data_IF_988279285995
#
_entry.id   IF_988279285995
#
_cell.length_a   1.000
_cell.length_b   1.000
_cell.length_c   1.000
_cell.angle_alpha   90.00
_cell.angle_beta   90.00
_cell.angle_gamma   90.00
#
_symmetry.space_group_name_H-M   'P 1'
#
loop_
_entity.id
_entity.type
_entity.pdbx_description
1 polymer ?
#
# COMPACT_ATOMS: atom_id res chain seq x y z
N UNK A 1 30.07 21.81 -15.75
CA UNK A 1 30.51 20.64 -15.14
C UNK A 1 29.44 19.57 -15.92
N UNK A 2 30.44 18.46 -16.14
CA UNK A 2 29.88 17.19 -16.29
C UNK A 2 29.20 16.74 -15.04
N UNK A 3 28.15 16.52 -15.04
CA UNK A 3 27.48 15.78 -13.41
C UNK A 3 27.67 14.25 -13.85
N UNK A 4 28.56 13.74 -13.26
CA UNK A 4 28.86 12.08 -13.57
C UNK A 4 27.19 11.86 -13.13
N UNK A 5 26.61 10.87 -13.99
CA UNK A 5 25.64 10.00 -13.81
C UNK A 5 25.61 8.89 -12.67
N UNK A 6 25.63 9.69 -11.42
CA UNK A 6 26.19 8.70 -10.60
C UNK A 6 24.84 7.74 -10.19
N UNK A 7 24.61 6.53 -10.66
CA UNK A 7 24.09 5.39 -10.35
C UNK A 7 23.36 5.83 -9.09
N UNK A 8 21.62 5.57 -9.02
CA UNK A 8 21.42 5.10 -7.74
C UNK A 8 21.28 4.15 -6.75
N UNK A 9 21.61 4.27 -5.34
CA UNK A 9 21.18 2.98 -4.84
C UNK A 9 20.42 2.62 -4.08
N UNK A 10 19.89 1.23 -3.92
CA UNK A 10 18.46 1.12 -3.16
C UNK A 10 19.01 0.03 -1.82
N UNK A 11 18.59 0.36 -0.91
CA UNK A 11 18.61 -0.29 -0.10
C UNK A 11 17.37 -0.52 0.88
N UNK A 12 17.22 -1.68 1.32
CA UNK A 12 16.07 -2.14 2.55
C UNK A 12 15.98 -2.05 3.30
N UNK A 13 14.94 -2.14 4.33
CA UNK A 13 14.67 -2.49 5.98
C UNK A 13 14.67 -4.11 5.51
N UNK A 14 14.81 -4.62 6.87
CA UNK A 14 14.90 -5.99 6.92
C UNK A 14 13.13 -6.61 6.41
N UNK A 15 11.94 -5.87 6.80
CA UNK A 15 10.72 -6.06 6.32
C UNK A 15 9.98 -6.57 5.00
N UNK A 16 11.00 -5.90 4.38
CA UNK A 16 10.61 -5.45 3.11
C UNK A 16 11.81 -6.68 2.05
N UNK A 17 12.30 -7.28 2.26
CA UNK A 17 13.15 -7.14 2.07
C UNK A 17 13.49 -8.41 0.43
N UNK A 18 12.08 -9.37 0.23
CA UNK A 18 11.41 -9.57 -0.75
C UNK A 18 10.65 -9.01 -1.50
N UNK A 19 10.33 -8.08 -1.48
CA UNK A 19 10.01 -7.44 -2.49
C UNK A 19 10.79 -6.25 -3.06
N UNK A 20 11.69 -5.92 -2.34
CA UNK A 20 12.98 -4.91 -2.88
C UNK A 20 13.99 -5.60 -3.77
N UNK A 21 13.78 -6.88 -3.54
CA UNK A 21 14.92 -7.90 -3.97
C UNK A 21 14.18 -7.67 -5.77
N UNK A 22 12.31 -8.16 -5.90
CA UNK A 22 11.82 -7.57 -7.18
C UNK A 22 11.92 -6.38 -7.63
N UNK A 23 11.80 -5.34 -7.05
CA UNK A 23 12.44 -3.67 -7.10
C UNK A 23 13.30 -3.61 -8.00
N UNK A 24 14.78 -3.89 -7.48
CA UNK A 24 15.59 -4.41 -7.74
C UNK A 24 15.77 -4.97 -8.91
N UNK A 25 15.42 -6.09 -8.91
CA UNK A 25 15.79 -6.76 -10.25
C UNK A 25 15.10 -6.22 -11.47
N UNK A 26 13.76 -5.19 -11.47
CA UNK A 26 12.84 -4.74 -12.44
C UNK A 26 13.81 -3.50 -12.55
N UNK A 27 14.49 -3.06 -11.66
CA UNK A 27 15.21 -1.27 -11.83
C UNK A 27 16.37 -1.90 -12.26
N UNK A 28 16.90 -2.60 -12.37
CA UNK A 28 18.30 -3.28 -13.29
C UNK A 28 19.56 -3.07 -12.57
N UNK A 29 19.19 -3.59 -11.40
CA UNK A 29 20.33 -3.21 -10.32
C UNK A 29 20.40 -4.01 -9.00
N UNK A 30 21.29 -4.50 -8.27
CA UNK A 30 21.28 -4.77 -6.96
C UNK A 30 20.87 -3.89 -5.93
N UNK A 31 20.47 -4.35 -4.91
CA UNK A 31 20.26 -4.04 -3.65
C UNK A 31 21.87 -3.84 -2.94
N UNK A 32 21.87 -2.29 -2.13
CA UNK A 32 23.07 -1.62 -1.53
C UNK A 32 23.54 -2.77 -0.52
N UNK A 33 25.06 -2.83 0.13
CA UNK A 33 25.15 -3.86 1.34
C UNK A 33 24.69 -2.83 2.74
N UNK A 34 24.36 -3.33 3.15
CA UNK A 34 23.98 -2.92 4.65
C UNK A 34 23.60 -4.02 5.61
N UNK A 35 24.24 -3.73 7.18
CA UNK A 35 24.18 -4.78 7.91
C UNK A 35 23.15 -4.14 8.76
N UNK A 36 22.61 -5.02 9.60
CA UNK A 36 21.62 -3.89 10.92
C UNK A 36 21.93 -4.97 12.01
N UNK A 37 22.90 -4.95 13.19
CA UNK A 37 23.64 -5.06 14.03
C UNK A 37 21.90 -4.92 15.19
N UNK A 38 21.59 -6.21 15.95
CA UNK A 38 21.12 -6.07 17.12
C UNK A 38 22.51 -5.57 18.50
N UNK A 39 21.72 -5.03 19.34
CA UNK A 39 22.26 -5.40 20.79
C UNK A 39 21.29 -6.52 21.77
N UNK A 40 22.10 -6.77 22.88
CA UNK A 40 21.39 -7.73 23.84
C UNK A 40 19.93 -7.37 24.08
N UNK A 41 19.95 -5.83 24.80
CA UNK A 41 18.91 -5.23 25.34
C UNK A 41 17.68 -4.57 24.27
N UNK A 42 17.86 -5.87 22.53
CA UNK A 42 17.04 -5.01 21.92
C UNK A 42 17.35 -3.86 20.86
N UNK A 43 18.26 -3.39 20.98
CA UNK A 43 18.16 -2.09 20.20
C UNK A 43 19.01 -2.32 19.00
N UNK A 44 19.22 -1.77 17.95
CA UNK A 44 19.74 -2.26 16.78
C UNK A 44 20.32 -0.85 15.96
N UNK A 45 21.29 -1.18 15.14
CA UNK A 45 21.75 0.19 14.49
C UNK A 45 22.11 -0.28 13.15
N UNK A 46 21.90 0.35 11.97
CA UNK A 46 21.95 0.07 10.76
C UNK A 46 23.32 0.77 10.22
N UNK A 47 23.89 -0.27 9.39
CA UNK A 47 25.43 0.70 8.84
C UNK A 47 25.32 0.14 7.61
N UNK A 48 25.80 1.62 6.59
CA UNK A 48 26.24 1.23 5.14
C UNK A 48 27.53 0.23 4.72
N UNK A 49 27.30 -0.57 4.33
CA UNK A 49 28.86 -1.14 4.12
C UNK A 49 29.44 -0.60 2.92
N UNK A 50 29.14 0.34 1.95
CA UNK A 50 29.66 1.05 1.06
C UNK A 50 29.47 2.34 0.99
N UNK A 51 30.33 3.42 0.27
CA UNK A 51 30.12 4.72 0.69
C UNK A 51 28.36 5.30 -0.32
N UNK A 52 27.47 5.95 0.26
CA UNK A 52 26.92 6.80 -0.51
C UNK A 52 27.01 8.31 -0.55
N UNK A 53 27.94 8.46 -0.12
CA UNK A 53 28.17 10.53 -0.01
C UNK A 53 27.69 10.63 -1.65
N UNK A 54 27.24 11.22 -1.60
CA UNK A 54 26.77 12.44 -2.72
C UNK A 54 25.90 11.66 -3.91
N UNK A 55 25.60 10.70 -3.28
CA UNK A 55 24.48 9.84 -4.21
C UNK A 55 23.21 10.24 -3.94
N UNK A 56 21.90 9.58 -5.02
CA UNK A 56 20.48 9.37 -4.39
C UNK A 56 20.65 8.36 -3.95
N UNK A 57 19.74 7.83 -2.90
CA UNK A 57 19.14 6.53 -2.58
C UNK A 57 17.71 6.81 -2.27
N UNK A 58 17.61 5.49 -2.63
CA UNK A 58 15.85 5.12 -2.22
C UNK A 58 15.86 3.99 -0.82
N UNK A 59 15.17 4.11 -0.10
CA UNK A 59 15.29 3.34 1.00
C UNK A 59 13.70 2.32 1.40
N UNK A 60 13.72 1.08 0.73
CA UNK A 60 12.45 -0.26 0.80
C UNK A 60 12.22 0.00 2.23
N UNK A 61 11.05 0.49 2.77
CA UNK A 61 10.67 -0.03 4.33
C UNK A 61 9.59 0.01 4.48
N UNK A 62 8.61 -0.87 4.20
CA UNK A 62 6.77 -0.70 4.77
C UNK A 62 6.76 -0.51 5.89
N UNK A 63 6.23 0.51 6.41
CA UNK A 63 5.92 0.78 8.10
C UNK A 63 4.57 -0.05 9.16
N UNK A 64 4.40 -1.41 8.21
CA UNK A 64 3.24 -1.89 8.99
C UNK A 64 3.67 -2.30 10.80
N UNK A 65 2.96 -2.98 11.53
CA UNK A 65 3.50 -3.33 12.56
C UNK A 65 4.47 -4.69 12.54
N UNK A 66 5.54 -4.97 13.44
CA UNK A 66 5.86 -4.20 15.03
C UNK A 66 6.27 -2.36 14.38
N UNK A 67 6.63 -1.93 15.68
CA UNK A 67 6.63 0.02 15.43
C UNK A 67 8.44 -0.21 14.95
N UNK A 68 9.04 -1.23 15.30
CA UNK A 68 10.60 -1.76 15.35
C UNK A 68 10.51 -1.78 13.11
N UNK A 69 10.00 -1.75 12.33
CA UNK A 69 9.81 -1.59 11.03
C UNK A 69 10.37 -0.06 10.71
N UNK A 70 9.27 0.88 11.60
CA UNK A 70 9.18 2.29 11.59
C UNK A 70 10.65 3.01 12.09
N UNK A 71 11.35 2.46 12.99
CA UNK A 71 12.32 2.74 13.64
C UNK A 71 13.12 2.20 13.10
N UNK A 72 13.68 0.87 12.54
CA UNK A 72 14.64 0.66 11.20
C UNK A 72 14.72 2.09 10.06
N UNK A 73 13.23 1.88 9.35
CA UNK A 73 13.44 2.97 8.36
C UNK A 73 13.91 4.23 9.05
N UNK A 74 13.71 4.92 10.00
CA UNK A 74 14.33 6.17 10.52
C UNK A 74 15.84 6.23 10.52
N UNK A 75 16.03 5.34 11.58
CA UNK A 75 17.30 4.97 11.67
C UNK A 75 18.37 4.61 10.44
N UNK A 76 17.75 4.10 9.94
CA UNK A 76 18.36 3.91 7.76
C UNK A 76 18.32 5.63 6.97
N UNK A 77 17.60 6.17 7.25
CA UNK A 77 17.66 7.43 6.81
C UNK A 77 18.40 8.54 7.76
N UNK A 78 18.26 8.81 8.91
CA UNK A 78 19.21 9.11 9.63
C UNK A 78 21.04 9.21 9.17
N UNK A 79 21.10 7.63 9.48
CA UNK A 79 22.82 7.47 8.81
C UNK A 79 23.06 7.67 7.76
N UNK A 80 22.12 7.51 6.06
CA UNK A 80 21.83 8.33 5.22
C UNK A 80 22.65 9.67 5.08
N UNK A 81 21.68 10.22 6.29
CA UNK A 81 22.12 11.95 6.58
C UNK A 81 23.09 12.22 6.73
N UNK A 82 23.63 11.55 7.80
CA UNK A 82 25.08 11.70 8.39
C UNK A 82 25.98 11.34 7.47
N UNK A 83 25.54 9.93 6.57
CA UNK A 83 27.07 10.01 5.41
C UNK A 83 26.74 10.55 4.11
N UNK A 84 26.02 11.96 4.21
CA UNK A 84 26.03 12.97 3.05
C UNK A 84 25.67 12.10 1.92
N UNK A 85 24.53 11.64 1.90
CA UNK A 85 23.81 10.99 0.72
C UNK A 85 23.10 12.34 0.15
N UNK A 86 23.06 12.35 -0.94
CA UNK A 86 22.57 13.82 -1.67
C UNK A 86 20.99 14.12 -1.93
N UNK A 87 20.21 12.82 -2.05
CA UNK A 87 18.99 12.77 -1.78
C UNK A 87 18.44 11.66 -1.53
N UNK A 88 18.10 11.33 -0.26
CA UNK A 88 17.49 10.42 0.62
C UNK A 88 15.41 10.35 -0.02
N UNK A 89 15.15 9.08 -0.76
CA UNK A 89 13.96 8.75 -0.97
C UNK A 89 13.49 7.53 0.30
N UNK A 90 12.67 7.99 0.92
CA UNK A 90 12.21 7.14 1.91
C UNK A 90 10.52 6.01 0.73
N UNK A 91 10.83 5.29 0.20
CA UNK A 91 9.81 4.11 -0.52
C UNK A 91 9.39 3.07 0.52
N UNK A 92 7.99 3.62 0.80
CA UNK A 92 7.09 2.95 1.69
C UNK A 92 6.27 2.50 1.04
N UNK A 93 5.93 1.15 0.91
CA UNK A 93 4.83 0.30 -0.31
C UNK A 93 3.46 0.35 0.84
N UNK A 94 3.61 -0.09 2.22
CA UNK A 94 2.35 0.49 3.11
C UNK A 94 3.03 1.70 3.55
N UNK A 95 2.00 2.63 4.22
CA UNK A 95 2.47 3.42 4.71
C UNK A 95 1.65 3.22 6.16
N UNK A 96 2.29 2.59 7.33
CA UNK A 96 1.57 2.11 8.79
C UNK A 96 1.25 3.98 9.04
N UNK A 97 0.12 3.67 10.59
CA UNK A 97 -0.73 4.32 11.15
C UNK A 97 -1.62 5.47 9.89
N UNK A 98 -1.63 5.31 8.94
CA UNK A 98 -2.26 5.50 7.94
C UNK A 98 -3.81 6.18 8.50
N UNK A 99 -4.66 4.89 9.18
CA UNK A 99 -6.09 5.05 9.38
C UNK A 99 -6.29 5.77 10.76
N UNK A 100 -5.36 6.84 11.06
CA UNK A 100 -5.04 7.84 12.30
C UNK A 100 -4.55 9.04 11.51
N UNK A 101 -5.40 8.94 10.75
CA UNK A 101 -5.25 10.46 9.86
C UNK A 101 -6.24 11.83 10.38
N UNK A 102 -7.18 11.79 11.20
CA UNK A 102 -7.95 12.67 12.25
C UNK A 102 -8.08 12.43 13.31
N UNK A 103 -8.80 13.17 14.00
CA UNK A 103 -9.14 12.76 15.45
C UNK A 103 -10.72 12.11 15.16
N UNK A 104 -11.01 11.15 15.20
CA UNK A 104 -12.20 10.03 15.28
C UNK A 104 -12.88 10.37 16.10
N UNK A 105 -12.70 10.52 17.73
CA UNK A 105 -13.11 11.19 19.27
C UNK A 105 -11.99 11.96 19.82
N UNK A 106 -12.84 12.32 21.06
CA UNK A 106 -11.69 13.49 21.79
C UNK A 106 -10.30 12.57 22.25
N UNK A 107 -9.32 13.29 22.19
CA UNK A 107 -7.90 12.85 23.14
C UNK A 107 -7.23 12.23 22.57
N UNK A 108 -7.51 11.75 21.17
CA UNK A 108 -6.85 11.13 20.19
C UNK A 108 -5.28 11.39 19.64
N UNK A 109 -4.22 10.96 19.35
CA UNK A 109 -3.71 11.68 17.93
C UNK A 109 -4.06 11.62 16.35
N UNK A 110 -3.03 12.44 16.33
CA UNK A 110 -2.88 11.96 14.67
C UNK A 110 -1.58 11.39 14.47
N UNK A 111 -1.90 9.85 14.39
CA UNK A 111 -0.82 9.34 13.86
C UNK A 111 0.19 9.39 12.75
N UNK A 112 -0.34 9.54 11.59
CA UNK A 112 -0.16 10.31 10.14
C UNK A 112 0.77 11.21 10.13
N UNK A 113 -0.08 12.42 10.88
CA UNK A 113 1.10 13.65 11.12
C UNK A 113 2.29 13.35 11.56
N UNK A 114 1.85 13.02 13.06
CA UNK A 114 3.10 12.75 13.77
C UNK A 114 4.41 11.97 12.94
N UNK A 115 4.26 10.73 12.21
CA UNK A 115 5.04 9.63 11.71
C UNK A 115 5.72 10.97 10.29
N UNK A 116 4.74 11.50 9.36
CA UNK A 116 5.11 11.94 8.33
C UNK A 116 6.32 13.10 8.98
N UNK A 117 6.22 13.62 10.42
CA UNK A 117 7.14 14.90 10.46
C UNK A 117 8.10 14.25 11.42
N UNK A 118 8.58 12.31 11.72
CA UNK A 118 9.30 11.82 12.13
C UNK A 118 10.32 11.14 10.57
N UNK A 119 9.69 11.10 9.72
CA UNK A 119 10.11 10.45 8.32
C UNK A 119 11.19 11.70 7.90
N UNK A 120 10.28 13.05 8.13
CA UNK A 120 11.16 14.39 7.39
C UNK A 120 12.45 14.58 8.50
N UNK A 121 12.39 14.89 9.65
CA UNK A 121 13.44 15.09 11.26
C UNK A 121 14.79 14.36 10.87
N UNK A 122 14.10 12.99 10.66
CA UNK A 122 14.95 11.83 10.14
C UNK A 122 15.88 12.24 9.02
N UNK A 123 15.56 12.87 8.34
CA UNK A 123 16.09 13.53 6.81
C UNK A 123 15.68 13.07 5.75
N UNK A 124 14.81 12.59 5.31
CA UNK A 124 14.22 12.25 4.19
C UNK A 124 13.93 13.72 3.50
N UNK A 125 14.45 13.51 2.30
CA UNK A 125 14.43 14.17 1.05
C UNK A 125 12.99 13.86 0.43
N UNK A 126 12.28 13.28 0.26
CA UNK A 126 11.13 12.56 -0.51
C UNK A 126 10.63 11.34 0.03
N UNK A 127 9.26 11.29 0.18
CA UNK A 127 8.58 10.01 0.25
C UNK A 127 8.09 9.49 -1.27
N UNK A 128 7.81 8.16 -1.26
CA UNK A 128 7.28 7.05 -2.20
C UNK A 128 6.45 6.15 -1.35
N UNK A 129 4.74 6.22 -2.01
CA UNK A 129 4.42 5.55 -1.01
C UNK A 129 2.86 4.40 -2.53
N UNK A 130 2.22 3.88 -1.64
CA UNK A 130 0.89 3.26 -2.58
C UNK A 130 -0.43 3.81 -1.71
N UNK A 131 -1.43 4.32 -1.95
CA UNK A 131 -2.89 4.04 -1.57
C UNK A 131 -2.86 4.17 -0.30
N UNK A 132 -3.10 5.70 -0.40
CA UNK A 132 -2.59 6.17 1.70
C UNK A 132 -4.26 5.61 1.95
N UNK A 133 -4.59 5.37 3.04
CA UNK A 133 -6.25 5.49 3.68
C UNK A 133 -6.90 6.83 3.32
N UNK A 134 -6.39 7.97 3.19
CA UNK A 134 -6.58 9.23 2.88
C UNK A 134 -5.63 9.57 1.81
N UNK A 135 -6.01 10.57 0.87
CA UNK A 135 -5.43 11.23 -0.26
C UNK A 135 -4.79 12.13 0.43
N UNK A 136 -5.32 12.99 1.55
CA UNK A 136 -4.87 14.62 2.07
C UNK A 136 -3.80 14.35 2.93
N UNK A 137 -2.97 13.08 3.32
CA UNK A 137 -2.23 12.34 4.11
C UNK A 137 -0.91 12.92 3.40
N UNK A 138 -0.95 12.80 1.67
CA UNK A 138 -0.03 13.79 1.42
C UNK A 138 0.37 15.18 1.49
N UNK A 139 -0.50 16.00 2.06
CA UNK A 139 -0.53 17.33 2.74
C UNK A 139 -0.31 17.31 4.67
N UNK A 140 0.48 16.41 5.17
CA UNK A 140 0.80 16.36 6.19
C UNK A 140 2.66 16.07 5.82
N UNK A 141 3.13 16.26 4.79
CA UNK A 141 4.60 16.04 4.30
C UNK A 141 4.68 17.59 4.19
N UNK A 142 6.08 18.01 4.54
CA UNK A 142 6.53 18.98 4.13
C UNK A 142 7.82 19.07 2.36
N UNK A 143 7.87 17.94 2.48
CA UNK A 143 8.63 17.51 1.24
C UNK A 143 7.94 16.70 0.05
N UNK A 144 8.41 16.52 -0.96
CA UNK A 144 7.12 16.17 -2.37
C UNK A 144 6.87 14.64 -1.87
N UNK A 145 5.86 14.10 -2.11
CA UNK A 145 5.27 13.03 -2.21
C UNK A 145 4.91 12.45 -3.24
N UNK A 146 5.52 11.65 -3.93
CA UNK A 146 5.27 10.28 -4.84
C UNK A 146 4.02 9.35 -4.50
N UNK A 147 2.71 9.84 -5.20
CA UNK A 147 1.78 8.55 -4.13
C UNK A 147 1.03 8.05 -5.35
N UNK A 148 1.56 6.59 -4.83
CA UNK A 148 1.25 5.80 -6.53
C UNK A 148 0.22 4.92 -6.42
N UNK A 149 -1.17 4.27 -7.52
CA UNK A 149 -2.28 3.88 -7.08
C UNK A 149 -2.08 2.54 -7.33
N UNK A 150 -2.26 1.57 -6.82
CA UNK A 150 -2.51 0.17 -7.66
C UNK A 150 -3.72 -0.23 -8.46
N UNK A 151 -4.56 0.73 -8.63
CA UNK A 151 -5.35 0.44 -9.83
C UNK A 151 -4.60 0.51 -11.23
N UNK A 152 -3.10 1.07 -11.54
CA UNK A 152 -2.18 0.85 -12.66
C UNK A 152 -2.33 -0.72 -12.60
N UNK A 153 -2.62 -1.74 -11.74
CA UNK A 153 -2.13 -3.15 -11.36
C UNK A 153 -3.20 -3.90 -11.36
N UNK A 154 -4.22 -3.16 -10.84
CA UNK A 154 -6.07 -3.96 -10.65
C UNK A 154 -6.43 -4.17 -11.55
N UNK A 155 -6.53 -2.98 -12.84
CA UNK A 155 -7.46 -2.69 -13.69
C UNK A 155 -7.34 -3.12 -15.03
N UNK A 156 -6.02 -3.72 -15.44
CA UNK A 156 -5.07 -4.80 -16.52
C UNK A 156 -5.71 -6.39 -15.77
N UNK A 157 -5.76 -6.59 -14.65
CA UNK A 157 -5.86 -7.67 -14.10
C UNK A 157 -7.06 -7.76 -14.55
N UNK A 158 -8.43 -7.10 -13.69
CA UNK A 158 -9.70 -6.88 -13.66
C UNK A 158 -10.25 -6.95 -15.34
N UNK A 159 -9.50 -6.14 -16.37
CA UNK A 159 -10.20 -6.29 -17.92
C UNK A 159 -9.60 -7.63 -18.10
N UNK A 160 -8.85 -7.86 -18.10
CA UNK A 160 -8.17 -9.70 -18.38
C UNK A 160 -9.22 -10.48 -18.01
N UNK A 161 -9.71 -10.51 -17.26
CA UNK A 161 -11.12 -11.70 -16.17
C UNK A 161 -12.06 -12.18 -17.52
N UNK A 162 -12.23 -10.65 -18.17
CA UNK A 162 -13.40 -10.65 -19.77
C UNK A 162 -14.84 -10.91 -18.90
N UNK A 163 -14.82 -10.69 -17.96
CA UNK A 163 -16.05 -10.60 -17.13
C UNK A 163 -17.83 -9.34 -17.68
N UNK A 164 -18.35 -10.41 -17.88
CA UNK A 164 -19.80 -9.79 -18.42
C UNK A 164 -20.60 -9.24 -17.20
N UNK A 165 -21.40 -8.07 -17.65
CA UNK A 165 -22.18 -7.81 -16.47
C UNK A 165 -21.23 -7.14 -15.68
N UNK A 166 -20.02 -6.72 -15.87
CA UNK A 166 -19.11 -6.10 -14.63
C UNK A 166 -19.52 -4.96 -13.78
N UNK A 167 -19.69 -4.87 -12.59
CA UNK A 167 -19.70 -3.93 -11.77
C UNK A 167 -19.07 -4.17 -10.50
N UNK A 168 -18.47 -2.66 -10.16
CA UNK A 168 -17.72 -2.16 -9.12
C UNK A 168 -18.38 -1.92 -7.57
N UNK A 169 -18.11 -2.37 -7.04
CA UNK A 169 -18.47 -2.47 -5.50
C UNK A 169 -17.69 -1.66 -4.48
N UNK A 170 -17.85 -0.75 -3.78
CA UNK A 170 -17.41 -0.53 -2.24
C UNK A 170 -18.12 -1.10 -0.94
N UNK A 171 -16.73 -1.94 -0.26
CA UNK A 171 -17.37 -2.48 0.70
C UNK A 171 -17.96 -1.97 1.95
N UNK A 172 -17.67 -0.31 1.44
CA UNK A 172 -17.93 0.85 3.25
C UNK A 172 -18.39 2.26 2.02
N UNK A 173 -18.69 3.28 2.79
CA UNK A 173 -18.95 4.62 2.28
C UNK A 173 -17.82 5.44 2.16
N UNK A 174 -17.00 4.76 2.51
CA UNK A 174 -15.26 5.22 2.89
C UNK A 174 -14.60 5.34 1.57
N UNK A 175 -14.51 4.03 0.84
CA UNK A 175 -14.37 3.91 -0.40
C UNK A 175 -14.69 3.92 -1.77
N UNK A 176 -15.85 4.58 -1.89
CA UNK A 176 -17.02 5.08 -2.74
C UNK A 176 -16.37 5.80 -3.99
N UNK A 177 -15.35 6.76 -3.15
CA UNK A 177 -14.93 7.56 -4.36
C UNK A 177 -13.96 7.07 -5.06
N UNK A 178 -13.23 5.58 -4.74
CA UNK A 178 -12.11 4.75 -5.17
C UNK A 178 -12.84 3.80 -5.82
N UNK A 179 -13.86 3.20 -5.45
CA UNK A 179 -14.79 2.40 -6.63
C UNK A 179 -15.37 3.39 -7.25
N UNK A 180 -16.14 4.31 -7.53
CA UNK A 180 -16.51 5.00 -8.62
C UNK A 180 -15.72 5.42 -9.57
N UNK A 181 -14.13 5.51 -9.27
CA UNK A 181 -13.01 5.96 -10.10
C UNK A 181 -12.92 4.82 -11.37
N UNK A 182 -12.96 3.55 -10.36
CA UNK A 182 -12.42 2.19 -11.01
C UNK A 182 -13.73 1.77 -11.98
N UNK A 183 -15.16 2.08 -11.39
CA UNK A 183 -16.06 1.77 -12.61
C UNK A 183 -15.94 2.91 -13.78
N UNK A 184 -15.75 4.15 -13.42
CA UNK A 184 -15.93 5.12 -14.44
C UNK A 184 -14.69 4.34 -15.60
N UNK A 185 -13.17 4.27 -15.20
CA UNK A 185 -12.04 3.78 -16.14
C UNK A 185 -12.52 2.47 -16.91
N UNK A 186 -13.53 1.32 -16.10
CA UNK A 186 -13.98 0.49 -16.99
C UNK A 186 -15.12 0.13 -17.19
N UNK A 187 -15.75 1.33 -17.26
CA UNK A 187 -17.13 1.96 -18.05
C UNK A 187 -18.41 0.97 -17.66
N UNK A 188 -18.18 1.08 -16.23
CA UNK A 188 -19.30 0.10 -15.53
C UNK A 188 -19.94 0.75 -14.29
N UNK A 189 -21.08 0.30 -14.08
CA UNK A 189 -21.54 0.27 -12.86
C UNK A 189 -21.40 -0.07 -11.51
N UNK A 190 -21.49 1.29 -10.59
CA UNK A 190 -20.70 1.48 -9.28
C UNK A 190 -21.99 0.85 -8.14
N UNK A 191 -21.67 0.13 -7.08
CA UNK A 191 -22.73 -0.03 -6.02
C UNK A 191 -21.77 0.01 -4.46
N UNK A 192 -22.44 0.64 -3.49
CA UNK A 192 -22.00 0.44 -2.70
C UNK A 192 -22.53 -0.26 -1.36
N UNK A 193 -21.92 -0.81 -0.42
CA UNK A 193 -22.38 -1.33 0.89
C UNK A 193 -22.20 -0.12 2.27
N UNK A 194 -23.56 0.08 2.68
CA UNK A 194 -23.64 0.83 3.52
C UNK A 194 -23.84 0.16 4.67
N UNK A 195 -22.58 0.30 5.98
CA UNK A 195 -22.61 -0.37 7.21
C UNK A 195 -23.25 0.55 8.22
N UNK A 196 -23.52 0.28 9.42
CA UNK A 196 -24.17 0.31 10.66
C UNK A 196 -23.05 -0.59 11.81
N UNK A 197 -22.67 0.33 12.40
CA UNK A 197 -21.67 0.08 13.65
C UNK A 197 -22.76 0.19 14.82
N UNK A 198 -23.03 -0.86 16.08
CA UNK A 198 -23.22 -0.83 17.11
C UNK A 198 -22.02 0.05 18.12
N UNK A 199 -21.01 -1.00 17.42
CA UNK A 199 -19.36 -0.71 18.73
C UNK A 199 -18.37 -1.15 17.65
N UNK A 200 -17.24 -0.49 17.82
CA UNK A 200 -15.98 -0.61 17.69
C UNK A 200 -16.14 -2.32 16.82
N UNK A 201 -15.69 -2.72 15.70
CA UNK A 201 -15.50 -3.93 15.25
C UNK A 201 -16.77 -4.94 15.06
N UNK A 202 -17.55 -4.50 15.23
CA UNK A 202 -19.02 -5.13 15.09
C UNK A 202 -19.95 -4.43 14.22
N UNK A 203 -20.39 -5.20 13.43
CA UNK A 203 -21.34 -4.61 12.09
C UNK A 203 -22.55 -5.36 12.44
N UNK A 204 -23.54 -4.35 12.42
CA UNK A 204 -24.78 -4.71 13.39
C UNK A 204 -26.30 -4.78 12.07
N UNK A 205 -25.60 -4.17 10.90
CA UNK A 205 -26.33 -4.33 10.04
C UNK A 205 -25.46 -3.67 8.59
N UNK A 206 -25.48 -4.84 7.33
CA UNK A 206 -24.98 -4.11 5.78
C UNK A 206 -26.30 -4.27 5.21
N UNK A 207 -26.27 -2.84 4.38
CA UNK A 207 -27.41 -2.97 3.21
C UNK A 207 -26.39 -2.31 2.22
N UNK A 208 -27.08 -2.81 0.65
CA UNK A 208 -26.16 -2.93 -0.40
C UNK A 208 -27.42 -2.02 -1.11
N UNK A 209 -26.27 -0.56 -1.40
CA UNK A 209 -27.01 0.93 -2.27
C UNK A 209 -26.82 0.23 -3.93
N UNK A 210 -27.55 -0.13 -4.92
CA UNK A 210 -27.65 -0.09 -6.55
C UNK A 210 -27.83 -1.57 -6.38
N UNK A 211 -28.10 -1.92 -7.47
CA UNK A 211 -28.42 -3.24 -8.35
C UNK A 211 -27.26 -4.53 -8.65
N UNK A 212 -27.26 -5.43 -8.39
CA UNK A 212 -26.04 -6.42 -8.64
C UNK A 212 -26.73 -7.51 -9.46
N UNK A 213 -28.11 -7.94 -9.53
CA UNK A 213 -28.60 -8.94 -9.92
C UNK A 213 -28.08 -9.72 -11.41
N UNK A 214 -27.62 -10.79 -11.41
CA UNK A 214 -26.69 -11.22 -12.22
C UNK A 214 -25.56 -10.66 -13.08
N UNK A 215 -25.10 -10.02 -11.96
CA UNK A 215 -23.84 -8.91 -12.09
C UNK A 215 -22.47 -10.06 -11.46
N UNK A 216 -21.30 -9.62 -12.33
CA UNK A 216 -19.93 -10.12 -12.02
C UNK A 216 -19.35 -9.28 -11.19
N UNK A 217 -19.12 -8.84 -9.80
CA UNK A 217 -18.62 -7.96 -9.21
C UNK A 217 -17.09 -8.07 -8.43
N UNK A 218 -16.55 -6.69 -8.62
CA UNK A 218 -15.70 -6.71 -7.73
C UNK A 218 -15.45 -5.48 -6.65
N UNK A 219 -14.79 -5.83 -5.51
CA UNK A 219 -14.92 -5.33 -4.34
C UNK A 219 -13.92 -4.72 -4.38
N UNK A 220 -13.51 -2.95 -4.39
CA UNK A 220 -12.42 -2.10 -4.29
C UNK A 220 -12.11 -1.69 -2.53
N UNK A 221 -11.05 -1.91 -2.34
CA UNK A 221 -10.64 -1.17 -0.71
C UNK A 221 -9.30 -1.37 -0.78
N UNK A 222 -8.80 0.14 -0.30
CA UNK A 222 -7.09 0.23 0.17
C UNK A 222 -6.49 -0.97 0.79
N UNK A 223 -7.38 -1.44 2.13
CA UNK A 223 -6.57 -2.32 2.68
C UNK A 223 -7.60 -3.40 3.18
N UNK A 224 -7.43 -5.04 3.31
CA UNK A 224 -8.19 -5.70 4.08
C UNK A 224 -7.60 -6.03 5.19
N UNK A 225 -7.89 -5.67 6.53
CA UNK A 225 -7.48 -5.88 8.29
C UNK A 225 -7.79 -6.78 8.60
N UNK A 226 -9.01 -7.52 9.48
CA UNK A 226 -9.50 -8.24 9.69
C UNK A 226 -10.90 -9.44 9.08
N UNK A 227 -10.65 -8.76 7.32
CA UNK A 227 -11.81 -8.93 6.83
C UNK A 227 -12.83 -9.28 6.73
N UNK A 228 -13.48 -8.57 7.88
CA UNK A 228 -14.88 -8.90 8.49
C UNK A 228 -15.79 -7.82 7.37
N UNK A 229 -15.54 -6.73 7.09
CA UNK A 229 -15.97 -5.75 6.24
C UNK A 229 -16.41 -6.51 4.89
N UNK A 230 -15.12 -7.10 4.46
CA UNK A 230 -15.01 -7.26 2.58
C UNK A 230 -16.06 -8.63 3.18
N UNK A 231 -15.48 -9.68 3.70
CA UNK A 231 -16.20 -10.87 4.28
C UNK A 231 -18.10 -10.72 3.96
N UNK A 232 -18.12 -10.15 5.21
CA UNK A 232 -19.82 -9.45 4.81
C UNK A 232 -20.36 -8.79 3.85
N UNK A 233 -19.33 -7.77 2.99
CA UNK A 233 -20.08 -7.27 1.94
C UNK A 233 -20.07 -8.25 0.83
N UNK A 234 -19.19 -9.42 0.40
CA UNK A 234 -19.01 -10.57 -0.11
C UNK A 234 -20.01 -11.54 -0.33
N UNK A 235 -20.85 -12.33 1.15
CA UNK A 235 -21.98 -12.35 1.04
C UNK A 235 -23.10 -11.93 1.04
N UNK A 236 -23.24 -10.45 1.38
CA UNK A 236 -24.38 -9.91 0.89
C UNK A 236 -24.13 -9.35 -0.17
N UNK A 237 -23.50 -9.16 -1.08
CA UNK A 237 -24.02 -9.04 -2.55
C UNK A 237 -24.38 -10.66 -3.21
N UNK A 238 -23.84 -11.88 -3.34
CA UNK A 238 -24.29 -13.01 -3.41
C UNK A 238 -25.65 -13.11 -3.30
N UNK A 239 -26.06 -12.46 -1.55
CA UNK A 239 -27.34 -13.17 -1.24
C UNK A 239 -28.58 -12.16 -2.18
N UNK A 240 -27.76 -11.34 -2.74
CA UNK A 240 -28.80 -10.00 -3.71
C UNK A 240 -28.71 -10.54 -4.87
N UNK A 241 -28.15 -11.47 -5.28
CA UNK A 241 -28.40 -11.95 -6.55
C UNK A 241 -27.18 -11.70 -7.38
N UNK A 242 -25.76 -11.34 -7.20
CA UNK A 242 -25.01 -11.13 -8.26
C UNK A 242 -24.55 -12.78 -8.39
N UNK A 243 -23.60 -12.97 -9.59
CA UNK A 243 -23.32 -14.35 -10.53
C UNK A 243 -22.04 -14.87 -9.82
N UNK A 244 -21.24 -13.73 -9.43
CA UNK A 244 -19.66 -13.92 -8.89
C UNK A 244 -19.50 -12.40 -8.59
N UNK A 245 -18.96 -12.58 -7.02
CA UNK A 245 -17.95 -11.68 -6.26
C UNK A 245 -16.40 -11.82 -5.74
N UNK A 246 -15.47 -11.16 -6.47
CA UNK A 246 -14.40 -10.85 -6.28
C UNK A 246 -13.95 -9.36 -5.48
N UNK A 247 -12.99 -9.85 -5.14
CA UNK A 247 -12.57 -8.64 -4.34
C UNK A 247 -10.90 -8.51 -4.50
N UNK A 248 -10.34 -7.08 -4.96
CA UNK A 248 -9.27 -6.17 -4.74
C UNK A 248 -8.87 -5.48 -3.76
N UNK A 249 -7.83 -5.83 -3.37
CA UNK A 249 -7.05 -4.77 -2.32
C UNK A 249 -6.26 -4.43 -2.19
N UNK A 250 -5.18 -3.36 -1.75
CA UNK A 250 -3.63 -3.10 -2.03
C UNK A 250 -3.11 -3.11 -1.01
N UNK A 251 -3.29 -3.69 0.24
CA UNK A 251 -2.97 -3.55 1.36
C UNK A 251 -3.15 -4.84 2.20
N UNK A 252 -2.74 -6.12 2.25
CA UNK A 252 -3.21 -6.97 2.34
C UNK A 252 -2.25 -7.46 4.59
N UNK A 253 -3.13 -6.49 5.15
CA UNK A 253 -2.63 -6.58 6.33
C UNK A 253 -3.17 -7.83 7.52
N UNK A 254 -3.89 -8.68 6.55
CA UNK A 254 -4.47 -9.93 7.13
C UNK A 254 -4.49 -10.38 8.69
N UNK A 255 -4.80 -9.17 9.44
CA UNK A 255 -4.59 -9.91 10.97
C UNK A 255 -5.75 -10.44 11.39
N UNK A 256 -5.50 -11.32 12.80
CA UNK A 256 -6.34 -12.31 13.06
C UNK A 256 -6.48 -13.33 12.40
N UNK A 257 -7.84 -13.50 12.76
CA UNK A 257 -8.83 -14.41 11.83
C UNK A 257 -9.39 -14.39 10.19
N UNK A 258 -8.45 -13.29 9.59
CA UNK A 258 -9.03 -12.56 8.41
C UNK A 258 -8.53 -14.25 7.08
N UNK A 259 -7.72 -14.79 7.25
CA UNK A 259 -7.78 -16.00 6.57
C UNK A 259 -8.66 -16.95 6.95
N UNK A 260 -9.24 -17.33 7.75
CA UNK A 260 -10.32 -17.75 7.86
C UNK A 260 -11.75 -17.23 7.72
N UNK A 261 -11.96 -16.10 7.55
CA UNK A 261 -13.07 -15.55 6.95
C UNK A 261 -13.06 -15.51 6.19
N UNK A 262 -11.79 -14.84 4.96
CA UNK A 262 -11.45 -14.85 3.69
C UNK A 262 -12.36 -16.11 2.82
N UNK A 263 -11.88 -17.58 3.73
CA UNK A 263 -11.68 -18.83 3.36
C UNK A 263 -13.36 -19.13 3.58
N UNK A 264 -13.97 -18.68 4.08
CA UNK A 264 -15.68 -19.03 4.73
C UNK A 264 -16.73 -18.32 4.35
N UNK A 265 -15.94 -17.18 3.25
CA UNK A 265 -16.46 -16.08 2.72
C UNK A 265 -17.38 -16.90 1.07
N UNK A 266 -18.15 -15.94 0.40
CA UNK A 266 -18.66 -16.10 -0.49
C UNK A 266 -18.03 -15.79 -1.79
N UNK A 267 -16.43 -15.30 -1.69
CA UNK A 267 -15.72 -14.55 -2.48
C UNK A 267 -14.91 -15.31 -2.99
N UNK A 268 -14.85 -15.35 -4.14
CA UNK A 268 -14.24 -16.31 -5.34
C UNK A 268 -12.25 -16.79 -5.11
N UNK A 269 -11.95 -14.65 -5.21
CA UNK A 269 -10.95 -14.52 -5.31
C UNK A 269 -10.53 -13.25 -4.22
N UNK A 270 -9.54 -12.91 -3.54
CA UNK A 270 -8.79 -11.53 -2.99
C UNK A 270 -7.73 -11.54 -3.86
N UNK A 271 -7.97 -10.64 -4.65
CA UNK A 271 -6.35 -10.04 -5.17
C UNK A 271 -5.71 -8.76 -4.22
N UNK A 272 -4.45 -9.27 -4.11
CA UNK A 272 -3.77 -8.27 -3.66
C UNK A 272 -2.31 -7.96 -3.58
N UNK A 273 -1.88 -7.20 -3.01
CA UNK A 273 -0.27 -6.36 -3.68
C UNK A 273 0.47 -7.04 -2.79
N UNK A 274 1.86 -7.17 -2.48
CA UNK A 274 2.79 -7.18 -1.74
C UNK A 274 3.73 -6.29 -1.12
N UNK A 275 2.86 -5.54 -0.73
CA UNK A 275 2.90 -3.89 -0.67
C UNK A 275 3.07 -4.30 1.38
N UNK A 276 2.85 -5.16 1.68
CA UNK A 276 2.93 -5.82 3.13
C UNK A 276 3.37 -6.98 3.02
N UNK A 277 4.14 -7.49 3.43
CA UNK A 277 5.33 -8.32 3.54
C UNK A 277 4.45 -9.82 4.53
N UNK A 278 5.05 -11.22 4.13
CA UNK A 278 4.87 -12.12 4.80
C UNK A 278 3.40 -12.37 4.88
N UNK A 279 2.47 -12.32 3.29
CA UNK A 279 1.26 -13.05 3.03
C UNK A 279 1.07 -14.37 2.80
N UNK A 280 0.39 -14.97 3.46
CA UNK A 280 0.31 -16.40 3.16
C UNK A 280 -0.82 -17.09 2.08
N UNK A 281 -0.33 -17.54 1.47
CA UNK A 281 -1.29 -18.03 -0.03
C UNK A 281 -1.90 -18.95 0.72
N UNK A 282 -3.32 -18.55 0.33
CA UNK A 282 -3.92 -19.95 0.40
C UNK A 282 -4.85 -20.12 -1.21
N UNK A 283 -6.13 -20.74 -0.94
CA UNK A 283 -7.07 -21.40 -2.41
C UNK A 283 -7.62 -20.39 -3.15
N UNK A 284 -7.44 -18.77 -2.27
CA UNK A 284 -8.37 -18.11 -2.45
C UNK A 284 -7.49 -16.38 -2.34
N UNK A 285 -6.41 -16.24 -2.22
CA UNK A 285 -5.79 -15.58 -2.42
C UNK A 285 -4.38 -15.48 -3.31
N UNK A 286 -4.65 -14.09 -3.84
CA UNK A 286 -3.70 -13.90 -5.07
C UNK A 286 -3.13 -12.77 -4.82
N UNK A 287 -1.24 -12.87 -4.91
CA UNK A 287 -0.79 -11.99 -4.98
C UNK A 287 -0.18 -11.29 -6.21
N UNK A 288 -0.59 -10.00 -6.73
CA UNK A 288 0.10 -9.55 -7.60
C UNK A 288 1.36 -8.21 -7.39
N UNK A 289 2.43 -8.31 -7.67
CA UNK A 289 3.54 -7.54 -7.59
C UNK A 289 3.37 -6.48 -7.67
N UNK A 290 3.64 -5.30 -6.72
CA UNK A 290 4.35 -3.88 -7.01
C UNK A 290 5.50 -3.49 -7.77
N UNK A 291 6.60 -4.54 -7.68
CA UNK A 291 7.53 -4.18 -7.90
C UNK A 291 8.11 -3.42 -8.82
N UNK A 292 7.32 -3.81 -9.93
CA UNK A 292 7.56 -2.90 -11.26
C UNK A 292 7.22 -1.86 -11.26
N UNK A 293 5.58 -1.11 -10.80
CA UNK A 293 5.59 -0.17 -11.01
C UNK A 293 6.44 0.70 -9.56
N UNK A 294 6.71 0.62 -8.61
CA UNK A 294 7.77 0.97 -7.84
C UNK A 294 9.47 1.30 -8.91
N UNK A 295 9.52 0.45 -9.61
CA UNK A 295 10.75 0.31 -10.30
C UNK A 295 10.57 1.47 -11.18
N UNK A 296 9.56 1.65 -12.56
CA UNK A 296 9.91 2.74 -13.02
C UNK A 296 9.38 3.67 -12.46
N UNK A 297 8.61 4.45 -11.43
CA UNK A 297 8.72 5.48 -10.66
C UNK A 297 10.12 6.38 -10.45
N UNK A 298 10.57 4.74 -9.32
CA UNK A 298 12.10 5.32 -9.20
C UNK A 298 13.24 5.38 -10.08
N UNK A 299 13.05 4.82 -11.46
CA UNK A 299 13.63 5.68 -12.47
C UNK A 299 13.16 6.86 -12.98
N UNK A 300 11.74 6.89 -13.36
CA UNK A 300 11.80 8.45 -13.75
C UNK A 300 12.23 9.53 -12.93
N UNK A 301 12.09 8.87 -10.89
CA UNK A 301 12.50 10.36 -9.82
C UNK A 301 13.95 10.29 -10.23
N UNK A 302 14.82 9.06 -10.52
CA UNK A 302 16.27 9.46 -10.90
C UNK A 302 16.60 10.59 -12.00
N UNK A 303 15.99 10.07 -13.40
CA UNK A 303 16.04 10.87 -14.40
C UNK A 303 15.54 12.02 -14.43
N UNK A 304 14.35 12.72 -13.62
CA UNK A 304 13.91 14.06 -13.30
C UNK A 304 13.00 14.04 -14.70
N UNK A 305 12.35 12.92 -15.06
CA UNK A 305 11.04 12.19 -15.42
C UNK A 305 10.08 13.07 -15.05
N UNK A 306 9.13 13.11 -16.05
CA UNK A 306 7.42 13.11 -15.61
C UNK A 306 7.21 11.63 -15.05
N UNK A 307 6.51 11.49 -14.16
CA UNK A 307 5.28 10.48 -13.28
C UNK A 307 4.03 10.57 -13.30
N UNK A 308 3.68 11.20 -14.11
CA UNK A 308 2.43 11.71 -14.29
C UNK A 308 1.27 10.42 -14.59
N UNK A 309 1.87 10.22 -15.96
CA UNK A 309 1.20 8.69 -16.74
C UNK A 309 0.95 7.70 -15.83
N UNK A 310 2.01 7.47 -14.48
CA UNK A 310 1.91 6.24 -13.73
C UNK A 310 0.58 6.62 -12.28
N UNK A 311 -0.39 7.83 -12.22
CA UNK A 311 -1.41 8.44 -11.52
C UNK A 311 -2.73 8.38 -12.05
N UNK A 312 -2.97 6.83 -12.95
CA UNK A 312 -4.25 7.30 -13.12
C UNK A 312 -4.92 6.24 -12.30
N UNK A 313 -5.87 7.60 -11.62
CA UNK A 313 -7.36 7.10 -10.89
C UNK A 313 -8.46 7.16 -11.69
#
# INVERSE_FOLDING_TARGET
MVTKNIQPKIFTCTNSRVLAEKITKSFGTKLGNIIISKYSDGEFQPSYEESIRGTRIFIIGSTNPSSENLMELLLMVDAAKRASARHITAVIPYFGWARQDRKDKPRVPIAAKMIAGMIESAGATRVMTMDLHADQIQGFFQIPVDHLYASTIFMPYIENLKLDNLCIASPDMGGSKRAYAYAKALNCDVVVCYKQRKKANVISHMELIGDVIDKNVVLIDDMVDTAGTLATAGDLITERGAKSVRAVCTHAVLSGNAYEKIEKSKLLELIVTDTVPKIKLNSKIKVLSCADLFADVMHNVHNNESISSKFLM
#
